data_IF_414816033401
#
_entry.id   IF_414816033401
#
_cell.length_a   1.000
_cell.length_b   1.000
_cell.length_c   1.000
_cell.angle_alpha   90.00
_cell.angle_beta   90.00
_cell.angle_gamma   90.00
#
_symmetry.space_group_name_H-M   'P 1'
#
loop_
_entity.id
_entity.type
_entity.pdbx_description
1 polymer ?
#
# COMPACT_ATOMS: atom_id res chain seq x y z
N UNK A 1 75.46 17.23 -21.23
CA UNK A 1 75.64 16.00 -22.63
C UNK A 1 75.91 17.07 -23.74
N UNK A 2 76.78 17.50 -24.06
CA UNK A 2 77.36 18.05 -24.85
C UNK A 2 77.36 17.72 -26.39
N UNK A 3 77.25 19.05 -26.92
CA UNK A 3 76.59 19.69 -28.57
C UNK A 3 77.90 18.89 -29.76
N UNK A 4 77.81 18.45 -30.67
CA UNK A 4 78.92 18.05 -31.13
C UNK A 4 77.99 18.89 -32.87
N UNK A 5 78.35 20.11 -33.06
CA UNK A 5 77.91 21.16 -34.15
C UNK A 5 79.11 21.11 -35.26
N UNK A 6 79.17 20.09 -35.89
CA UNK A 6 79.71 19.94 -37.30
C UNK A 6 79.39 20.92 -38.30
N UNK A 7 80.11 21.57 -37.87
CA UNK A 7 80.41 23.29 -38.55
C UNK A 7 80.78 22.91 -39.87
N UNK A 8 80.42 22.89 -41.22
CA UNK A 8 80.63 22.86 -42.51
C UNK A 8 79.79 23.98 -43.57
N UNK A 9 80.82 25.44 -43.35
CA UNK A 9 80.29 25.91 -44.30
C UNK A 9 81.46 27.49 -44.29
N UNK A 10 82.60 26.62 -45.50
CA UNK A 10 84.01 27.82 -46.21
C UNK A 10 83.58 28.07 -47.49
N UNK A 11 82.34 27.60 -48.14
CA UNK A 11 82.85 27.41 -49.67
C UNK A 11 82.53 29.39 -50.17
N UNK A 12 84.04 29.76 -50.13
CA UNK A 12 83.35 31.23 -50.44
C UNK A 12 83.72 31.23 -52.18
N UNK A 13 82.39 32.28 -52.56
CA UNK A 13 83.10 32.59 -53.84
C UNK A 13 82.94 32.11 -55.02
N UNK A 14 82.03 31.93 -55.66
CA UNK A 14 81.76 31.31 -57.46
C UNK A 14 80.51 31.96 -57.74
N UNK A 15 80.97 33.29 -57.84
CA UNK A 15 79.76 34.53 -58.85
C UNK A 15 79.72 33.56 -60.00
N UNK A 16 79.00 32.96 -60.09
CA UNK A 16 78.90 32.53 -61.86
C UNK A 16 77.69 33.28 -61.98
N UNK A 17 77.60 34.08 -63.31
CA UNK A 17 76.31 34.62 -63.85
C UNK A 17 75.49 33.20 -64.14
N UNK A 18 74.43 33.19 -63.67
CA UNK A 18 73.86 31.67 -63.98
C UNK A 18 73.46 32.16 -65.48
N UNK A 19 73.36 31.35 -66.35
CA UNK A 19 72.99 31.53 -67.34
C UNK A 19 71.31 31.89 -67.66
N UNK A 20 70.53 32.62 -68.33
CA UNK A 20 69.16 32.70 -68.03
C UNK A 20 68.58 31.10 -68.59
N UNK A 21 68.82 30.26 -69.13
CA UNK A 21 68.43 28.90 -68.87
C UNK A 21 67.93 28.12 -68.10
N UNK A 22 69.49 28.61 -66.92
CA UNK A 22 69.60 27.66 -65.59
C UNK A 22 68.48 28.45 -64.61
N UNK A 23 68.45 29.71 -64.61
CA UNK A 23 67.10 30.51 -63.77
C UNK A 23 66.11 30.02 -64.26
N UNK A 24 65.67 29.76 -65.52
CA UNK A 24 64.18 29.05 -66.05
C UNK A 24 63.98 27.63 -65.71
N UNK A 25 64.63 27.00 -65.66
CA UNK A 25 65.11 25.17 -65.50
C UNK A 25 64.42 25.53 -63.52
N UNK A 26 65.62 26.81 -62.94
CA UNK A 26 64.95 26.65 -61.07
C UNK A 26 63.73 27.05 -60.94
N UNK A 27 63.02 28.38 -62.31
CA UNK A 27 61.62 28.74 -61.76
C UNK A 27 61.05 28.26 -62.07
N UNK A 28 61.35 26.94 -63.14
CA UNK A 28 60.35 25.65 -63.44
C UNK A 28 60.08 24.57 -62.34
N UNK A 29 60.97 24.50 -61.92
CA UNK A 29 61.47 23.26 -60.64
C UNK A 29 60.48 23.91 -59.71
N UNK A 30 60.71 25.39 -59.13
CA UNK A 30 59.74 26.02 -58.08
C UNK A 30 58.32 26.07 -58.13
N UNK A 31 58.21 26.27 -59.70
CA UNK A 31 56.28 26.27 -59.84
C UNK A 31 56.15 24.84 -59.99
N UNK A 32 56.79 23.70 -60.08
CA UNK A 32 56.45 22.40 -60.48
C UNK A 32 56.30 22.20 -58.39
N UNK A 33 56.93 22.25 -57.89
CA UNK A 33 57.34 21.96 -55.88
C UNK A 33 55.90 23.13 -55.42
N UNK A 34 55.63 24.17 -56.30
CA UNK A 34 54.39 25.14 -55.58
C UNK A 34 53.43 24.39 -56.19
N UNK A 35 52.74 23.85 -57.66
CA UNK A 35 52.03 23.18 -57.67
C UNK A 35 51.76 21.71 -56.97
N UNK A 36 52.91 20.70 -56.47
CA UNK A 36 53.04 19.85 -55.74
C UNK A 36 52.00 20.30 -54.26
N UNK A 37 52.54 21.20 -53.44
CA UNK A 37 52.10 21.62 -52.47
C UNK A 37 50.88 22.04 -52.59
N UNK A 38 50.63 22.62 -53.29
CA UNK A 38 49.23 23.19 -53.02
C UNK A 38 48.08 22.23 -53.68
N UNK A 39 48.45 21.35 -54.49
CA UNK A 39 47.73 19.97 -54.42
C UNK A 39 47.53 19.22 -53.10
N UNK A 40 48.81 19.00 -52.63
CA UNK A 40 48.82 18.67 -51.03
C UNK A 40 47.93 19.21 -50.16
N UNK A 41 48.11 20.19 -50.12
CA UNK A 41 47.08 20.97 -48.96
C UNK A 41 45.68 20.95 -49.40
N UNK A 42 45.41 21.24 -50.93
CA UNK A 42 44.31 20.51 -51.12
C UNK A 42 43.67 19.20 -51.03
N UNK A 43 44.32 18.52 -51.27
CA UNK A 43 44.12 16.93 -50.79
C UNK A 43 44.15 16.44 -48.86
N UNK A 44 45.06 17.56 -48.08
CA UNK A 44 44.67 17.57 -46.76
C UNK A 44 43.67 18.34 -46.22
N UNK A 45 42.75 19.34 -46.95
CA UNK A 45 41.34 20.05 -47.03
C UNK A 45 40.40 18.92 -46.82
N UNK A 46 40.65 18.40 -48.56
CA UNK A 46 39.52 17.46 -48.49
C UNK A 46 39.27 16.27 -47.74
N UNK A 47 40.67 15.87 -47.45
CA UNK A 47 40.53 14.96 -46.19
C UNK A 47 39.85 15.11 -44.84
N UNK A 48 40.49 16.47 -44.76
CA UNK A 48 39.60 17.13 -42.81
C UNK A 48 37.66 17.30 -43.33
N UNK A 49 38.00 17.79 -45.04
CA UNK A 49 36.73 17.72 -44.63
C UNK A 49 35.27 16.33 -45.28
N UNK A 50 36.37 15.19 -45.52
CA UNK A 50 35.65 13.84 -45.39
C UNK A 50 35.50 13.17 -43.61
N UNK A 51 36.46 13.55 -43.10
CA UNK A 51 36.47 13.61 -41.96
C UNK A 51 35.36 14.08 -40.45
N UNK A 52 35.33 15.22 -41.64
CA UNK A 52 33.67 16.07 -40.62
C UNK A 52 32.67 15.40 -40.97
N UNK A 53 32.70 14.92 -42.52
CA UNK A 53 31.59 14.05 -42.75
C UNK A 53 30.72 12.85 -42.36
N UNK A 54 32.34 12.06 -42.36
CA UNK A 54 32.15 10.39 -41.81
C UNK A 54 31.97 10.52 -39.89
N UNK A 55 32.23 11.45 -39.18
CA UNK A 55 32.11 11.63 -37.85
C UNK A 55 30.81 11.94 -36.94
N UNK A 56 29.51 12.51 -37.66
CA UNK A 56 28.09 12.25 -37.50
C UNK A 56 27.67 10.96 -38.08
N UNK A 57 28.18 10.35 -39.46
CA UNK A 57 27.54 8.66 -39.57
C UNK A 57 27.86 8.01 -38.76
N UNK A 58 29.26 8.11 -38.07
CA UNK A 58 30.02 7.29 -37.24
C UNK A 58 29.45 6.94 -35.56
N UNK A 59 28.59 8.42 -35.15
CA UNK A 59 28.13 8.82 -34.56
C UNK A 59 26.54 8.25 -34.36
N UNK A 60 26.01 8.28 -35.72
CA UNK A 60 24.52 7.66 -36.03
C UNK A 60 24.37 6.02 -36.02
N UNK A 61 25.78 5.39 -36.69
CA UNK A 61 25.90 3.87 -36.33
C UNK A 61 25.79 3.82 -34.63
N UNK A 62 26.69 3.48 -34.17
CA UNK A 62 26.89 4.35 -33.01
C UNK A 62 25.17 4.21 -31.66
N UNK A 63 24.04 5.48 -32.35
CA UNK A 63 22.92 5.49 -32.06
C UNK A 63 21.99 4.48 -32.11
N UNK A 64 22.06 3.97 -33.63
CA UNK A 64 21.29 2.54 -33.97
C UNK A 64 21.32 1.75 -33.23
N UNK A 65 22.66 1.33 -33.20
CA UNK A 65 23.03 0.26 -32.23
C UNK A 65 22.52 0.33 -30.74
N UNK A 66 22.70 1.16 -30.40
CA UNK A 66 21.72 1.42 -28.79
C UNK A 66 20.82 1.41 -28.68
N UNK A 67 20.47 2.12 -29.92
CA UNK A 67 18.55 2.09 -29.91
C UNK A 67 17.94 0.26 -30.47
N UNK A 68 19.09 -0.46 -30.98
CA UNK A 68 17.96 -1.52 -31.36
C UNK A 68 18.81 -2.58 -30.13
N UNK A 69 19.66 -2.37 -28.70
CA UNK A 69 20.10 -2.69 -27.45
C UNK A 69 18.79 -2.59 -26.76
N UNK A 70 18.54 -1.45 -26.71
CA UNK A 70 17.05 -1.04 -26.33
C UNK A 70 15.72 -1.61 -26.46
N UNK A 71 15.60 -1.80 -27.53
CA UNK A 71 14.39 -1.90 -28.01
C UNK A 71 14.55 -3.86 -27.94
N UNK A 72 15.47 -4.55 -27.68
CA UNK A 72 15.43 -5.51 -27.46
C UNK A 72 15.75 -5.71 -25.86
N UNK A 73 15.77 -4.90 -24.95
CA UNK A 73 15.64 -4.93 -23.84
C UNK A 73 14.11 -5.37 -23.68
N UNK A 74 13.37 -4.23 -24.65
CA UNK A 74 12.15 -3.53 -24.69
C UNK A 74 11.41 -5.03 -24.66
N UNK A 75 11.96 -5.66 -25.91
CA UNK A 75 11.04 -6.89 -26.17
C UNK A 75 11.19 -8.06 -25.02
N UNK A 76 12.70 -8.33 -24.00
CA UNK A 76 12.86 -9.14 -23.49
C UNK A 76 12.01 -8.91 -22.41
N UNK A 77 11.94 -7.84 -21.83
CA UNK A 77 10.67 -7.06 -20.61
C UNK A 77 8.90 -7.02 -21.00
N UNK A 78 9.02 -7.05 -22.15
CA UNK A 78 7.34 -7.21 -22.80
C UNK A 78 6.94 -9.10 -22.90
N UNK A 79 8.11 -10.16 -22.82
CA UNK A 79 8.36 -11.36 -22.92
C UNK A 79 7.90 -11.62 -20.81
N UNK A 80 8.93 -11.21 -20.45
CA UNK A 80 8.71 -11.43 -18.80
C UNK A 80 7.35 -10.90 -18.49
N UNK A 81 7.00 -9.61 -19.06
CA UNK A 81 5.57 -9.03 -18.25
C UNK A 81 4.26 -10.04 -18.98
N UNK A 82 4.20 -10.52 -19.65
CA UNK A 82 3.58 -11.79 -20.38
C UNK A 82 3.63 -12.87 -19.76
N UNK A 83 4.82 -13.63 -19.70
CA UNK A 83 5.04 -14.39 -18.70
C UNK A 83 4.69 -14.50 -17.27
N UNK A 84 5.07 -13.21 -16.62
CA UNK A 84 4.38 -13.14 -15.23
C UNK A 84 2.81 -13.25 -15.10
N UNK A 85 2.00 -12.18 -15.90
CA UNK A 85 0.50 -12.40 -16.01
C UNK A 85 0.35 -13.59 -16.64
N UNK A 86 0.63 -14.60 -17.11
CA UNK A 86 0.19 -16.00 -17.45
C UNK A 86 -0.12 -16.70 -16.00
N UNK A 87 1.72 -16.34 -15.45
CA UNK A 87 1.76 -17.26 -13.88
C UNK A 87 0.98 -16.86 -13.50
N UNK A 88 0.48 -15.27 -13.21
CA UNK A 88 -0.43 -14.73 -12.18
C UNK A 88 -1.95 -15.15 -12.63
N UNK A 89 -2.15 -15.43 -14.02
CA UNK A 89 -3.53 -15.93 -13.68
C UNK A 89 -3.78 -17.45 -13.63
N UNK A 90 -2.43 -18.32 -13.76
CA UNK A 90 -2.64 -19.62 -13.77
C UNK A 90 -2.60 -19.64 -12.07
N UNK A 91 -2.21 -18.91 -11.08
CA UNK A 91 -1.76 -19.20 -9.67
C UNK A 91 -3.44 -18.61 -9.36
N UNK A 92 -4.01 -17.70 -9.94
CA UNK A 92 -5.07 -17.19 -9.83
C UNK A 92 -6.52 -18.35 -10.21
N UNK A 93 -6.47 -19.37 -11.03
CA UNK A 93 -6.89 -20.31 -11.57
C UNK A 93 -6.91 -21.66 -10.57
N UNK A 94 -5.40 -21.94 -10.21
CA UNK A 94 -4.89 -22.91 -9.18
C UNK A 94 -5.58 -22.29 -7.74
N UNK A 95 -5.52 -21.51 -7.16
CA UNK A 95 -6.04 -20.92 -5.86
C UNK A 95 -7.41 -21.10 -5.70
N UNK A 96 -8.15 -21.30 -6.83
CA UNK A 96 -9.14 -21.70 -7.03
C UNK A 96 -10.58 -20.48 -5.81
N UNK A 97 -11.72 -20.43 -6.21
CA UNK A 97 -12.64 -19.43 -4.82
C UNK A 97 -11.71 -19.94 -3.96
N UNK A 98 -11.64 -18.77 -3.37
CA UNK A 98 -11.56 -18.81 -1.79
C UNK A 98 -12.41 -19.34 -0.92
N UNK A 99 -11.98 -20.78 -0.36
CA UNK A 99 -13.21 -21.09 1.08
C UNK A 99 -14.67 -20.18 1.36
N UNK A 100 -15.65 -20.33 1.40
CA UNK A 100 -16.70 -19.90 1.27
C UNK A 100 -16.29 -18.98 3.12
N UNK A 101 -16.58 -17.92 2.89
CA UNK A 101 -16.11 -17.03 4.48
C UNK A 101 -17.76 -16.65 4.95
N UNK A 102 -18.14 -16.74 6.04
CA UNK A 102 -19.45 -16.27 6.36
C UNK A 102 -19.46 -14.43 6.61
N UNK A 103 -20.42 -14.55 6.02
CA UNK A 103 -20.50 -12.69 5.51
C UNK A 103 -20.83 -12.14 6.91
N UNK A 104 -19.98 -11.49 7.67
CA UNK A 104 -20.63 -10.56 8.90
C UNK A 104 -21.85 -9.40 8.23
N UNK A 105 -22.64 -9.58 8.77
CA UNK A 105 -24.02 -9.01 8.68
C UNK A 105 -23.64 -7.37 8.77
N UNK A 106 -23.00 -7.05 9.45
CA UNK A 106 -22.60 -5.67 10.22
C UNK A 106 -22.16 -4.91 8.96
N UNK A 107 -21.37 -5.92 8.29
CA UNK A 107 -20.14 -5.53 6.86
C UNK A 107 -21.08 -5.89 5.60
N UNK A 108 -21.93 -6.43 5.59
CA UNK A 108 -22.74 -6.72 4.27
C UNK A 108 -23.15 -5.29 3.66
N UNK A 109 -22.60 -5.09 2.25
CA UNK A 109 -22.91 -3.77 1.69
C UNK A 109 -24.11 -3.73 1.13
N UNK A 110 -24.78 -5.11 0.76
CA UNK A 110 -26.27 -5.14 0.24
C UNK A 110 -27.17 -5.86 1.45
N UNK A 111 -27.33 -5.62 2.63
CA UNK A 111 -28.11 -6.31 3.69
C UNK A 111 -29.23 -7.03 3.19
N UNK A 112 -30.50 -6.06 2.69
CA UNK A 112 -30.95 -7.20 2.51
C UNK A 112 -31.21 -7.67 0.81
N UNK A 113 -30.49 -7.69 -0.18
CA UNK A 113 -30.42 -9.12 -1.08
C UNK A 113 -29.89 -9.67 -0.19
N UNK A 114 -28.59 -9.20 0.60
CA UNK A 114 -27.86 -10.81 1.12
C UNK A 114 -29.01 -11.45 2.44
N UNK A 115 -30.07 -10.64 3.01
CA UNK A 115 -31.00 -11.45 3.64
C UNK A 115 -31.57 -12.41 2.74
N UNK A 116 -32.14 -11.74 1.64
CA UNK A 116 -33.18 -12.41 0.89
C UNK A 116 -32.63 -13.56 0.13
N UNK A 117 -31.12 -13.51 -0.35
CA UNK A 117 -30.45 -14.80 -0.90
C UNK A 117 -30.40 -16.20 0.44
N UNK A 118 -30.17 -15.78 1.98
CA UNK A 118 -30.01 -16.34 2.72
C UNK A 118 -31.23 -16.92 3.25
N UNK A 119 -32.76 -16.61 2.88
CA UNK A 119 -33.65 -17.36 3.32
C UNK A 119 -34.30 -18.18 2.11
N UNK A 120 -33.71 -17.50 1.13
CA UNK A 120 -34.09 -18.57 -0.22
C UNK A 120 -33.02 -19.76 0.00
N UNK A 121 -31.76 -19.73 0.72
CA UNK A 121 -31.05 -20.81 1.09
C UNK A 121 -32.21 -21.67 2.08
N UNK A 122 -31.96 -21.05 2.86
CA UNK A 122 -33.25 -21.97 3.78
C UNK A 122 -33.90 -22.42 3.98
N UNK A 123 -34.86 -22.09 3.16
CA UNK A 123 -36.18 -23.07 2.24
C UNK A 123 -35.21 -24.27 1.54
N UNK A 124 -34.48 -23.47 0.49
CA UNK A 124 -34.30 -24.89 -0.53
C UNK A 124 -33.25 -25.40 -0.07
N UNK A 125 -32.45 -25.34 0.40
CA UNK A 125 -31.30 -26.38 1.33
C UNK A 125 -31.56 -27.08 2.54
N UNK A 126 -31.51 -26.13 3.75
CA UNK A 126 -31.46 -26.36 4.75
C UNK A 126 -32.64 -27.17 5.36
N UNK A 127 -33.89 -26.64 5.18
CA UNK A 127 -35.10 -27.49 5.50
C UNK A 127 -35.64 -28.63 4.05
N UNK A 128 -35.19 -28.50 2.98
CA UNK A 128 -34.85 -29.62 2.45
C UNK A 128 -33.94 -30.76 2.98
N UNK A 129 -32.78 -30.23 3.48
CA UNK A 129 -31.78 -31.49 3.74
C UNK A 129 -31.88 -31.74 4.91
N UNK A 130 -32.44 -31.03 5.83
CA UNK A 130 -32.70 -31.91 7.71
C UNK A 130 -34.64 -30.68 7.67
N UNK A 131 -35.34 -31.72 7.56
CA UNK A 131 -36.87 -31.34 7.39
C UNK A 131 -37.12 -30.89 9.01
N UNK A 132 -36.64 -31.43 10.40
CA UNK A 132 -37.01 -31.13 11.80
C UNK A 132 -36.55 -29.62 11.90
N UNK A 133 -35.57 -29.02 10.76
CA UNK A 133 -35.29 -27.99 11.38
C UNK A 133 -36.72 -26.79 11.44
N UNK A 134 -37.51 -26.96 10.34
CA UNK A 134 -39.03 -26.55 9.96
C UNK A 134 -39.89 -26.36 10.97
N UNK A 135 -39.33 -26.99 12.02
CA UNK A 135 -40.22 -27.36 13.21
C UNK A 135 -39.50 -26.38 14.33
N UNK A 136 -38.43 -26.07 14.71
CA UNK A 136 -37.20 -25.87 15.25
C UNK A 136 -36.64 -24.25 15.06
N UNK A 137 -36.87 -24.55 13.55
CA UNK A 137 -36.10 -22.95 13.37
C UNK A 137 -37.77 -21.86 13.32
N UNK A 138 -37.92 -20.86 13.99
CA UNK A 138 -38.81 -20.17 14.34
C UNK A 138 -38.88 -19.51 12.65
N UNK A 139 -40.52 -19.27 12.14
CA UNK A 139 -40.50 -18.18 11.08
C UNK A 139 -40.02 -16.53 11.54
N UNK A 140 -39.68 -16.20 12.47
CA UNK A 140 -39.47 -14.66 12.96
C UNK A 140 -37.65 -14.76 13.22
N UNK A 141 -36.71 -15.79 12.44
CA UNK A 141 -35.49 -15.86 12.77
C UNK A 141 -34.75 -14.98 11.54
N UNK A 142 -35.78 -14.41 10.29
CA UNK A 142 -35.06 -13.44 9.80
C UNK A 142 -34.43 -11.95 10.92
N UNK A 143 -35.60 -11.38 11.56
CA UNK A 143 -35.63 -10.47 12.32
C UNK A 143 -34.31 -10.34 13.41
N UNK A 144 -34.08 -11.41 14.18
CA UNK A 144 -32.78 -11.92 15.26
C UNK A 144 -31.27 -12.07 14.31
N UNK A 145 -30.83 -10.81 14.42
CA UNK A 145 -29.66 -10.53 13.87
C UNK A 145 -28.51 -11.74 14.30
N UNK A 146 -28.57 -12.43 16.12
CA UNK A 146 -27.86 -13.25 16.21
C UNK A 146 -27.79 -14.31 15.29
N UNK A 147 -29.01 -14.66 15.29
CA UNK A 147 -29.60 -15.88 14.24
C UNK A 147 -29.28 -16.09 13.07
N UNK A 148 -29.26 -14.89 12.71
CA UNK A 148 -29.01 -14.25 11.15
C UNK A 148 -27.86 -14.54 10.71
N UNK A 149 -26.69 -14.29 11.72
CA UNK A 149 -24.96 -14.21 11.70
C UNK A 149 -25.04 -15.54 11.94
N UNK A 150 -25.77 -16.31 12.75
CA UNK A 150 -25.44 -17.87 12.97
C UNK A 150 -25.81 -18.56 11.63
N UNK A 151 -27.28 -18.34 10.73
CA UNK A 151 -27.48 -19.05 9.57
C UNK A 151 -26.81 -18.89 8.48
N UNK A 152 -26.09 -17.54 8.86
CA UNK A 152 -25.02 -17.02 7.97
C UNK A 152 -23.50 -17.88 8.22
N UNK A 153 -23.18 -18.35 8.80
CA UNK A 153 -21.84 -19.41 8.87
C UNK A 153 -22.45 -20.49 9.07
N UNK A 154 -23.52 -20.79 9.14
CA UNK A 154 -23.71 -22.46 9.04
C UNK A 154 -23.95 -22.36 7.52
N UNK A 155 -24.34 -21.69 6.80
CA UNK A 155 -24.11 -21.33 5.30
C UNK A 155 -22.89 -21.85 5.15
N UNK A 156 -21.75 -20.80 4.90
CA UNK A 156 -20.44 -21.53 4.87
C UNK A 156 -19.98 -22.28 5.18
N UNK A 157 -20.57 -23.04 6.42
CA UNK A 157 -19.95 -24.14 6.46
C UNK A 157 -20.36 -25.60 5.83
N UNK A 158 -21.66 -25.26 5.54
CA UNK A 158 -22.14 -26.07 4.46
C UNK A 158 -21.51 -26.35 3.21
N UNK A 159 -21.23 -25.08 2.50
CA UNK A 159 -20.40 -24.55 1.57
C UNK A 159 -18.86 -25.53 1.34
N UNK A 160 -18.12 -25.36 2.38
CA UNK A 160 -16.94 -25.96 2.85
C UNK A 160 -17.11 -27.17 3.41
N UNK A 161 -17.93 -27.97 3.62
CA UNK A 161 -18.67 -29.61 3.58
C UNK A 161 -19.04 -30.07 2.79
N UNK A 162 -19.90 -29.23 1.62
CA UNK A 162 -20.96 -29.98 0.65
C UNK A 162 -20.51 -29.60 -1.03
N UNK A 163 -20.01 -28.20 -1.14
CA UNK A 163 -19.96 -27.38 -2.35
C UNK A 163 -18.24 -27.45 -2.87
N UNK A 164 -17.32 -27.39 -1.52
CA UNK A 164 -15.98 -27.01 -1.87
C UNK A 164 -15.39 -28.65 -2.37
N UNK A 165 -15.00 -28.47 -4.05
CA UNK A 165 -14.41 -30.17 -4.09
C UNK A 165 -13.25 -30.97 -2.88
N UNK A 166 -12.39 -29.56 -2.16
CA UNK A 166 -11.80 -29.60 -1.36
C UNK A 166 -11.98 -30.30 0.31
N UNK A 167 -13.45 -30.09 0.14
CA UNK A 167 -14.05 -30.49 1.51
C UNK A 167 -13.72 -32.10 2.21
N UNK A 168 -12.96 -32.04 3.55
CA UNK A 168 -12.98 -33.02 4.32
C UNK A 168 -13.79 -34.02 5.12
N UNK A 169 -14.01 -34.83 5.02
CA UNK A 169 -15.25 -35.23 5.99
C UNK A 169 -15.35 -34.59 7.56
N UNK A 170 -14.43 -34.38 8.01
CA UNK A 170 -14.25 -33.23 9.42
C UNK A 170 -15.51 -32.17 8.99
N UNK A 171 -15.23 -31.36 7.87
CA UNK A 171 -16.32 -30.75 7.69
C UNK A 171 -17.98 -30.98 7.59
N UNK A 172 -18.17 -31.94 7.15
CA UNK A 172 -19.19 -32.08 7.41
C UNK A 172 -19.92 -32.85 8.70
N UNK A 173 -19.05 -33.15 9.63
CA UNK A 173 -19.31 -33.47 11.04
C UNK A 173 -19.01 -32.12 12.17
N UNK A 174 -18.32 -31.43 11.56
CA UNK A 174 -18.37 -29.76 12.03
C UNK A 174 -19.53 -29.14 11.49
N UNK A 175 -20.32 -29.17 10.66
CA UNK A 175 -21.54 -28.42 10.12
C UNK A 175 -22.93 -29.27 11.09
N UNK A 176 -22.60 -30.73 11.30
CA UNK A 176 -23.38 -31.10 11.59
C UNK A 176 -23.75 -30.94 13.27
N UNK A 177 -22.73 -30.32 13.82
CA UNK A 177 -22.60 -30.18 15.32
C UNK A 177 -23.16 -28.43 14.99
N UNK A 178 -22.33 -27.69 14.54
CA UNK A 178 -23.22 -26.17 14.48
C UNK A 178 -24.39 -25.89 14.21
N UNK A 179 -25.03 -26.60 13.42
CA UNK A 179 -26.35 -27.14 12.80
C UNK A 179 -26.94 -27.47 14.24
N UNK A 180 -26.71 -28.02 15.41
CA UNK A 180 -27.51 -27.97 16.44
C UNK A 180 -27.43 -26.86 17.41
N UNK A 181 -26.28 -26.47 17.68
CA UNK A 181 -25.79 -25.39 18.02
C UNK A 181 -26.52 -24.20 17.75
N UNK A 182 -26.79 -23.84 16.49
CA UNK A 182 -27.39 -22.96 15.67
C UNK A 182 -29.44 -23.04 16.10
N UNK A 183 -29.99 -24.39 15.86
CA UNK A 183 -30.68 -24.50 16.56
C UNK A 183 -31.22 -24.29 17.87
N UNK A 184 -30.45 -24.50 18.59
CA UNK A 184 -30.16 -24.58 20.06
C UNK A 184 -30.68 -22.72 20.83
N UNK A 185 -29.67 -22.26 20.22
CA UNK A 185 -29.75 -20.54 20.22
C UNK A 185 -30.87 -20.03 19.98
N UNK A 186 -30.93 -20.75 18.64
CA UNK A 186 -32.46 -19.79 17.80
C UNK A 186 -33.46 -20.01 18.72
N UNK A 187 -34.02 -21.34 19.65
CA UNK A 187 -34.90 -21.62 20.67
C UNK A 187 -34.71 -20.99 21.93
N UNK A 188 -33.08 -20.62 22.36
CA UNK A 188 -33.39 -19.60 22.96
C UNK A 188 -33.49 -18.38 23.13
N UNK A 189 -32.75 -17.28 21.60
CA UNK A 189 -33.01 -16.54 21.79
C UNK A 189 -34.94 -16.23 20.97
N UNK A 190 -35.53 -17.22 20.76
CA UNK A 190 -37.09 -17.02 20.81
C UNK A 190 -37.65 -17.32 21.27
N UNK A 191 -37.83 -17.63 22.58
CA UNK A 191 -38.36 -18.31 23.96
C UNK A 191 -39.46 -17.67 24.17
N UNK A 192 -39.14 -15.94 24.08
CA UNK A 192 -40.01 -14.82 24.42
C UNK A 192 -40.35 -14.22 23.03
N UNK A 193 -40.33 -15.10 22.01
CA UNK A 193 -41.09 -14.12 20.75
C UNK A 193 -42.39 -14.70 20.87
N UNK A 194 -43.60 -13.83 20.62
CA UNK A 194 -44.83 -14.13 20.79
C UNK A 194 -45.15 -14.70 19.56
N UNK A 195 -46.34 -15.38 19.38
CA UNK A 195 -46.81 -15.42 18.31
C UNK A 195 -46.79 -15.15 17.01
N UNK A 196 -46.65 -15.89 15.51
CA UNK A 196 -47.21 -14.93 14.62
C UNK A 196 -48.55 -14.35 14.82
N UNK A 197 -47.77 -12.93 13.81
CA UNK A 197 -49.31 -11.81 14.03
C UNK A 197 -48.77 -10.98 15.04
N UNK A 198 -48.11 -11.17 16.43
CA UNK A 198 -48.02 -10.21 17.36
C UNK A 198 -46.50 -9.29 17.18
N UNK A 199 -46.73 -7.78 17.82
CA UNK A 199 -44.91 -7.27 17.48
C UNK A 199 -43.70 -7.84 18.36
N UNK A 200 -43.08 -8.69 18.14
CA UNK A 200 -42.38 -9.88 19.15
C UNK A 200 -41.00 -8.05 19.56
N UNK A 201 -40.56 -8.64 20.38
CA UNK A 201 -39.19 -7.52 20.66
C UNK A 201 -38.08 -8.08 19.26
N UNK A 202 -37.87 -7.17 18.84
CA UNK A 202 -37.09 -7.11 18.27
C UNK A 202 -35.34 -6.62 18.37
N UNK A 203 -34.03 -6.89 18.73
CA UNK A 203 -33.54 -6.44 19.27
C UNK A 203 -33.57 -5.56 19.13
N UNK A 204 -32.76 -4.23 19.96
CA UNK A 204 -33.05 -2.77 19.01
C UNK A 204 -31.49 -2.24 18.81
N UNK A 205 -31.37 -1.16 18.33
CA UNK A 205 -30.30 -0.91 17.88
C UNK A 205 -29.24 -1.44 18.82
N UNK A 206 -27.59 -1.71 17.96
CA UNK A 206 -26.29 -1.82 18.72
C UNK A 206 -26.45 -0.72 19.56
N UNK A 207 -26.28 -1.11 20.60
CA UNK A 207 -25.67 -0.33 22.06
C UNK A 207 -24.76 1.26 21.56
N UNK A 208 -25.08 1.65 21.61
CA UNK A 208 -23.91 2.68 21.18
C UNK A 208 -23.42 3.33 22.74
N UNK A 209 -22.35 3.12 22.79
CA UNK A 209 -21.43 2.78 23.87
C UNK A 209 -20.36 4.62 23.61
N UNK A 210 -20.38 5.49 22.83
CA UNK A 210 -19.75 6.01 22.84
C UNK A 210 -19.63 7.03 23.64
N UNK A 211 -21.20 7.68 23.90
CA UNK A 211 -21.36 8.28 24.73
C UNK A 211 -20.81 8.36 26.54
N UNK A 212 -21.12 6.96 26.56
CA UNK A 212 -20.58 6.27 27.91
C UNK A 212 -19.13 6.01 28.06
N UNK A 213 -18.23 5.83 26.62
CA UNK A 213 -16.78 5.86 27.02
C UNK A 213 -16.60 7.55 27.24
N UNK A 214 -16.79 8.10 26.36
CA UNK A 214 -16.72 9.99 26.33
C UNK A 214 -16.67 10.51 27.85
N UNK A 215 -17.90 9.72 28.74
CA UNK A 215 -17.90 10.27 30.07
C UNK A 215 -17.29 9.72 30.96
N UNK A 216 -16.47 8.12 30.48
CA UNK A 216 -15.48 7.43 31.47
C UNK A 216 -14.24 8.03 31.37
N UNK A 217 -13.97 8.39 30.05
CA UNK A 217 -12.74 9.04 29.83
C UNK A 217 -12.00 10.56 29.76
N UNK A 218 -13.60 11.82 30.45
CA UNK A 218 -13.97 12.46 30.79
C UNK A 218 -13.91 12.23 32.52
N UNK A 219 -14.09 11.72 32.93
CA UNK A 219 -13.88 11.34 34.73
C UNK A 219 -12.37 11.32 34.84
N UNK A 220 -11.77 10.42 33.87
CA UNK A 220 -10.34 9.99 33.97
C UNK A 220 -9.84 11.52 33.75
N UNK A 221 -9.90 12.31 32.96
CA UNK A 221 -9.24 13.84 33.28
C UNK A 221 -9.56 14.33 34.11
N UNK A 222 -10.61 14.19 35.08
CA UNK A 222 -11.19 15.02 35.99
C UNK A 222 -10.03 14.61 37.27
N UNK A 223 -9.82 13.33 37.34
CA UNK A 223 -9.35 12.83 38.02
C UNK A 223 -7.85 12.81 37.85
N UNK A 224 -7.36 12.80 36.88
CA UNK A 224 -5.60 13.89 36.74
C UNK A 224 -5.53 14.67 37.19
N UNK A 225 -6.57 16.14 36.82
CA UNK A 225 -6.40 17.20 37.26
C UNK A 225 -6.61 17.62 38.73
N UNK A 226 -7.52 16.61 39.42
CA UNK A 226 -7.90 16.77 40.73
C UNK A 226 -6.69 15.85 41.79
N UNK A 227 -5.24 15.15 41.31
CA UNK A 227 -4.53 14.58 41.80
C UNK A 227 -3.60 15.48 41.60
N UNK A 228 -2.86 15.82 40.58
CA UNK A 228 -2.08 17.67 39.79
C UNK A 228 -2.71 18.81 40.92
N UNK A 229 -3.65 19.07 41.56
CA UNK A 229 -3.95 19.98 42.28
C UNK A 229 -3.73 19.84 43.47
N UNK A 230 -4.25 18.67 43.90
CA UNK A 230 -3.09 17.79 45.32
C UNK A 230 -2.20 17.83 45.13
N UNK A 231 -1.30 17.82 44.49
CA UNK A 231 0.57 17.54 44.50
C UNK A 231 1.04 19.30 44.16
N UNK A 232 0.04 20.27 43.46
CA UNK A 232 0.30 21.40 43.93
C UNK A 232 0.09 22.42 44.89
N UNK A 233 -0.61 21.63 45.68
CA UNK A 233 -0.84 22.71 46.92
C UNK A 233 -0.52 21.77 48.43
N UNK A 234 0.05 20.59 47.99
CA UNK A 234 0.42 19.61 48.95
C UNK A 234 2.34 20.29 49.50
N UNK A 235 2.02 20.60 51.13
CA UNK A 235 3.15 21.35 51.62
C UNK A 235 4.52 20.47 51.04
N UNK A 236 4.35 18.97 50.93
CA UNK A 236 5.27 18.27 51.09
C UNK A 236 6.13 18.02 49.26
N UNK A 237 5.81 19.00 48.48
CA UNK A 237 5.69 18.79 47.25
C UNK A 237 6.94 19.39 47.01
N UNK A 238 8.17 19.41 46.22
CA UNK A 238 8.78 20.51 46.13
C UNK A 238 8.35 21.63 45.04
N UNK A 239 8.93 22.83 45.38
CA UNK A 239 8.43 23.73 44.48
C UNK A 239 8.46 24.12 43.28
N UNK A 240 9.30 23.19 42.46
CA UNK A 240 9.82 23.39 40.81
C UNK A 240 8.38 22.07 40.38
N UNK A 241 7.94 21.05 40.84
CA UNK A 241 6.97 19.84 41.05
C UNK A 241 5.67 20.63 40.77
N UNK A 242 5.73 21.31 42.19
CA UNK A 242 4.01 22.10 42.64
C UNK A 242 4.06 22.99 41.08
N UNK A 243 4.97 23.61 40.85
CA UNK A 243 4.52 24.71 39.38
C UNK A 243 4.05 23.69 38.22
N UNK A 244 5.40 22.85 38.16
CA UNK A 244 5.03 21.31 36.93
C UNK A 244 3.39 21.07 36.80
N UNK A 245 3.12 20.51 38.07
CA UNK A 245 1.19 19.83 38.44
C UNK A 245 0.71 20.88 37.75
N UNK A 246 0.99 22.26 38.21
CA UNK A 246 -0.18 23.52 38.44
C UNK A 246 -0.05 23.74 37.02
N UNK A 247 0.99 23.23 36.18
CA UNK A 247 1.04 24.26 34.55
C UNK A 247 0.27 22.75 34.26
N UNK A 248 0.46 21.47 34.14
CA UNK A 248 0.12 20.47 33.67
C UNK A 248 -1.56 20.30 33.82
N UNK A 249 -2.25 20.99 35.17
CA UNK A 249 -3.73 20.87 35.37
C UNK A 249 -4.02 21.91 34.46
N UNK A 250 -3.68 23.14 34.03
CA UNK A 250 -4.39 24.31 33.61
C UNK A 250 -4.02 23.56 32.12
N UNK A 251 -3.49 22.90 31.09
CA UNK A 251 -3.58 22.62 30.29
C UNK A 251 -4.47 21.50 29.70
N UNK A 252 -4.63 20.83 31.15
CA UNK A 252 -5.64 19.85 30.43
C UNK A 252 -7.22 20.14 30.87
N UNK A 253 -7.78 21.19 31.49
CA UNK A 253 -8.60 21.71 31.84
C UNK A 253 -8.99 22.68 30.68
N UNK A 254 -7.52 23.29 29.99
CA UNK A 254 -8.06 24.03 28.89
C UNK A 254 -8.24 23.38 27.37
N UNK A 255 -7.51 21.99 27.09
CA UNK A 255 -7.55 21.17 26.29
C UNK A 255 -8.81 20.25 26.19
N UNK A 256 -9.50 20.25 27.06
CA UNK A 256 -10.18 19.09 27.66
C UNK A 256 -11.80 19.88 27.72
N UNK A 257 -11.82 21.40 27.77
CA UNK A 257 -13.04 22.27 27.72
C UNK A 257 -13.75 21.36 29.35
N UNK A 258 -12.81 21.29 30.97
CA UNK A 258 -13.14 20.55 31.52
C UNK A 258 -14.01 21.83 32.66
N UNK A 259 -15.29 22.35 33.25
CA UNK A 259 -15.81 23.22 33.92
C UNK A 259 -15.65 22.86 35.28
N UNK A 260 -15.66 23.93 36.27
CA UNK A 260 -14.95 24.44 37.57
C UNK A 260 -16.35 23.60 38.01
N UNK A 261 -17.46 23.30 37.67
CA UNK A 261 -18.95 22.56 38.06
C UNK A 261 -18.52 21.20 38.12
N UNK A 262 -17.86 20.42 36.86
CA UNK A 262 -18.05 18.95 36.85
C UNK A 262 -16.13 18.63 37.93
N UNK A 263 -15.15 18.94 38.25
CA UNK A 263 -14.45 19.30 38.86
C UNK A 263 -14.87 19.03 40.43
N UNK A 264 -15.68 20.00 40.73
CA UNK A 264 -16.46 19.85 41.65
C UNK A 264 -16.99 18.88 42.47
N UNK A 265 -18.00 18.65 41.47
CA UNK A 265 -18.88 17.38 41.73
C UNK A 265 -18.08 16.18 41.71
N UNK A 266 -16.99 15.92 40.96
CA UNK A 266 -15.77 15.14 41.31
C UNK A 266 -15.26 14.81 42.33
N UNK A 267 -14.75 16.51 42.96
CA UNK A 267 -14.09 16.64 44.18
C UNK A 267 -15.36 15.84 45.75
N UNK A 268 -16.39 16.52 45.25
CA UNK A 268 -17.10 16.03 46.18
C UNK A 268 -17.63 14.53 46.08
N UNK A 269 -17.54 13.80 45.02
CA UNK A 269 -17.98 12.61 45.17
C UNK A 269 -16.56 11.41 45.40
N UNK A 270 -14.94 12.15 45.64
CA UNK A 270 -14.11 11.91 46.00
C UNK A 270 -14.09 11.76 47.63
N UNK A 271 -14.69 12.74 48.51
CA UNK A 271 -14.84 13.17 49.57
C UNK A 271 -15.77 12.15 50.16
N UNK A 272 -16.92 11.88 49.66
CA UNK A 272 -17.92 11.11 49.96
C UNK A 272 -17.27 10.05 50.02
N UNK A 273 -16.35 9.36 48.92
CA UNK A 273 -16.07 7.83 49.30
C UNK A 273 -14.78 7.82 49.88
N UNK A 274 -14.07 8.60 51.47
CA UNK A 274 -12.95 8.86 51.98
C UNK A 274 -14.07 9.03 53.37
N UNK A 275 -14.69 7.46 53.65
CA UNK A 275 -15.54 7.19 55.17
C UNK A 275 -13.81 7.96 56.16
N UNK A 276 -13.74 8.94 57.21
CA UNK A 276 -13.42 9.12 58.18
C UNK A 276 -11.82 8.56 58.33
N UNK A 277 -11.37 9.79 57.67
CA UNK A 277 -9.97 10.13 58.25
C UNK A 277 -9.68 11.22 59.45
#
# INVERSE_FOLDING_TARGET
MSEEYEYLGDIAGGDVPASVPELAALSTISMEVGRVRARLDQALADLATVARQVGPVARLTIGVEQLAQRVAVVETLGGEVQALATAVEALGAEAGTPPPHPVDWAHAEDRAEWAADLVVWVRDVLITGWPAVADRLPGCWPRHRDILQDIATLRATYEAAYDDPRGRPHHAVEYRRLLEDVLRQAETLTQDCQKPGLPHPVPGPARDDMAELEAAMRIEVIAEIYALAGQATSKITPPDLAAAAQARAERLWAEHGVTQEEYRLYDQAVRARRPGT
#
